data_IF_219673350221
#
_entry.id   IF_219673350221
#
_cell.length_a   1.000
_cell.length_b   1.000
_cell.length_c   1.000
_cell.angle_alpha   90.00
_cell.angle_beta   90.00
_cell.angle_gamma   90.00
#
_symmetry.space_group_name_H-M   'P 1'
#
loop_
_entity.id
_entity.type
_entity.pdbx_description
1 polymer ?
#
# COMPACT_ATOMS: atom_id res chain seq x y z
N UNK A 1 -7.82 -7.84 -25.40
CA UNK A 1 -7.50 -7.41 -24.23
C UNK A 1 -7.46 -5.86 -24.01
N UNK A 2 -7.70 -5.06 -23.06
CA UNK A 2 -7.96 -3.60 -22.73
C UNK A 2 -6.36 -3.43 -21.86
N UNK A 3 -6.00 -2.60 -22.31
CA UNK A 3 -4.77 -1.76 -21.76
C UNK A 3 -5.34 -0.63 -20.71
N UNK A 4 -4.29 -0.67 -19.96
CA UNK A 4 -4.66 0.76 -18.93
C UNK A 4 -2.84 1.16 -19.17
N UNK A 5 -3.15 3.05 -19.11
CA UNK A 5 -1.81 3.19 -18.58
C UNK A 5 -2.00 4.11 -17.51
N UNK A 6 -0.72 3.93 -16.52
CA UNK A 6 -0.53 4.43 -15.51
C UNK A 6 0.98 5.32 -15.20
N UNK A 7 0.58 6.52 -14.38
CA UNK A 7 2.00 7.88 -14.74
C UNK A 7 1.85 7.90 -13.15
N UNK A 8 3.38 7.99 -12.72
CA UNK A 8 3.77 9.27 -11.30
C UNK A 8 4.84 9.59 -12.21
N UNK A 9 5.19 10.91 -11.48
CA UNK A 9 6.15 12.15 -11.56
C UNK A 9 7.09 11.69 -10.10
N UNK A 10 8.38 11.53 -10.14
CA UNK A 10 9.24 11.48 -9.37
C UNK A 10 10.31 12.51 -9.69
N UNK A 11 10.23 13.10 -7.97
CA UNK A 11 11.59 14.41 -7.94
C UNK A 11 12.10 14.47 -6.54
N UNK A 12 13.34 14.29 -7.05
CA UNK A 12 14.36 14.35 -6.15
C UNK A 12 14.43 15.34 -5.18
N UNK A 13 14.52 15.98 -4.17
CA UNK A 13 14.31 16.57 -3.52
C UNK A 13 15.90 17.02 -2.23
N UNK A 14 16.32 16.07 -2.41
CA UNK A 14 17.64 16.43 -1.49
C UNK A 14 18.93 17.13 -2.07
N UNK A 15 19.22 17.44 -3.13
CA UNK A 15 20.26 18.09 -3.45
C UNK A 15 20.30 19.52 -2.50
N UNK A 16 21.25 19.85 -1.92
CA UNK A 16 21.86 20.62 -0.81
C UNK A 16 22.98 21.63 -1.89
N UNK A 17 22.50 22.03 -3.05
CA UNK A 17 23.40 22.95 -3.29
C UNK A 17 25.17 22.15 -4.35
N UNK A 18 25.32 21.29 -4.06
CA UNK A 18 26.44 20.78 -4.57
C UNK A 18 25.79 19.03 -5.32
N UNK A 19 24.82 18.61 -5.50
CA UNK A 19 24.44 17.08 -6.08
C UNK A 19 25.13 16.37 -5.56
N UNK A 20 25.25 15.25 -6.35
CA UNK A 20 25.46 13.88 -5.64
C UNK A 20 27.39 14.20 -5.59
N UNK A 21 27.57 15.37 -5.80
CA UNK A 21 29.97 15.20 -5.78
C UNK A 21 30.30 14.42 -4.56
N UNK A 22 29.94 14.20 -3.52
CA UNK A 22 30.20 13.14 -2.92
C UNK A 22 28.73 12.67 -1.67
N UNK A 23 29.42 11.39 -1.47
CA UNK A 23 27.94 10.27 -0.98
C UNK A 23 27.18 11.04 0.39
N UNK A 24 27.54 11.91 1.19
CA UNK A 24 27.34 12.69 1.90
C UNK A 24 26.90 13.90 1.75
N UNK A 25 27.08 14.25 0.47
CA UNK A 25 26.56 15.97 -0.02
C UNK A 25 25.02 16.06 -0.18
N UNK A 26 23.87 15.08 -0.23
CA UNK A 26 22.76 15.56 -0.27
C UNK A 26 22.14 14.31 0.47
N UNK A 27 20.51 14.70 0.32
CA UNK A 27 19.76 14.05 1.37
C UNK A 27 19.04 12.97 -0.19
N UNK A 28 18.54 11.83 0.59
CA UNK A 28 18.20 10.61 -0.33
C UNK A 28 16.08 10.92 0.03
N UNK A 29 15.85 12.09 -0.01
CA UNK A 29 14.66 12.92 -0.31
C UNK A 29 13.80 12.94 -1.29
N UNK A 30 12.72 12.81 -1.89
CA UNK A 30 12.20 12.45 -2.69
C UNK A 30 10.76 12.90 -3.01
N UNK A 31 9.99 13.70 -3.73
CA UNK A 31 8.73 13.49 -3.73
C UNK A 31 7.93 12.54 -5.12
N UNK A 32 6.62 11.70 -4.80
CA UNK A 32 5.81 11.13 -5.53
C UNK A 32 4.58 12.62 -5.58
N UNK A 33 4.82 12.99 -7.23
CA UNK A 33 3.53 13.39 -7.54
C UNK A 33 2.79 12.83 -8.90
N UNK A 34 1.70 13.26 -8.82
CA UNK A 34 0.62 12.99 -10.08
C UNK A 34 -0.82 13.85 -10.79
N UNK A 35 -1.07 14.11 -11.54
CA UNK A 35 -2.16 15.43 -11.76
C UNK A 35 -3.19 15.04 -10.72
N UNK A 36 -3.78 15.59 -9.97
CA UNK A 36 -5.28 15.96 -9.59
C UNK A 36 -4.84 14.67 -7.88
N UNK A 37 -3.98 14.72 -7.39
CA UNK A 37 -3.20 13.82 -6.44
C UNK A 37 -2.41 14.64 -5.20
N UNK A 38 -2.55 14.53 -4.05
CA UNK A 38 -1.29 15.00 -3.08
C UNK A 38 -0.30 14.79 -3.38
N UNK A 39 0.87 14.99 -3.20
CA UNK A 39 2.22 15.17 -3.05
C UNK A 39 2.39 14.22 -1.48
N UNK A 40 3.37 12.76 -2.18
CA UNK A 40 3.99 12.20 -1.19
C UNK A 40 5.11 12.73 -0.99
N UNK A 41 5.66 12.65 0.42
CA UNK A 41 7.27 12.99 0.49
C UNK A 41 7.87 11.86 1.30
N UNK A 42 8.64 11.79 0.26
CA UNK A 42 9.39 9.98 0.61
C UNK A 42 10.83 10.24 0.79
N UNK A 43 11.78 9.14 1.20
CA UNK A 43 12.77 8.95 1.58
C UNK A 43 13.24 7.29 1.34
N UNK A 44 14.82 7.37 1.19
CA UNK A 44 15.33 6.04 1.45
C UNK A 44 14.67 5.06 2.69
N UNK A 45 15.56 4.03 2.98
CA UNK A 45 15.10 3.21 3.98
C UNK A 45 16.37 3.81 4.76
N UNK A 46 16.22 3.87 6.15
CA UNK A 46 17.08 4.02 7.28
C UNK A 46 18.41 3.56 7.40
N UNK A 47 18.55 2.39 7.21
CA UNK A 47 19.54 1.70 6.88
C UNK A 47 20.68 2.32 6.02
N UNK A 48 20.16 2.71 5.08
CA UNK A 48 20.78 3.81 3.89
C UNK A 48 20.74 4.82 4.00
N UNK A 49 20.46 5.47 5.11
CA UNK A 49 20.52 6.91 5.13
C UNK A 49 19.46 7.62 4.70
N UNK A 50 18.50 7.41 5.10
CA UNK A 50 17.00 8.11 4.78
C UNK A 50 16.63 8.37 6.26
N UNK A 51 15.40 8.89 5.66
CA UNK A 51 14.72 9.86 6.62
C UNK A 51 13.71 8.91 7.27
N UNK A 52 13.51 8.32 8.15
CA UNK A 52 12.76 7.15 9.25
C UNK A 52 11.25 7.36 9.30
N UNK A 53 10.82 9.12 9.00
CA UNK A 53 9.57 10.01 9.43
C UNK A 53 8.89 9.68 7.71
N UNK A 54 9.78 9.29 7.02
CA UNK A 54 8.85 9.20 5.69
C UNK A 54 8.85 7.87 4.91
N UNK A 55 8.23 7.36 3.46
CA UNK A 55 7.92 6.23 3.13
C UNK A 55 8.92 6.14 2.29
N UNK A 56 9.42 5.15 2.53
CA UNK A 56 11.00 4.16 1.46
C UNK A 56 10.22 3.45 0.44
N UNK A 57 10.63 3.00 -0.82
CA UNK A 57 9.90 2.64 -1.64
C UNK A 57 9.26 1.28 -1.18
N UNK A 58 10.15 0.64 -0.39
CA UNK A 58 9.72 -1.22 0.15
C UNK A 58 8.27 -0.84 0.65
N UNK A 59 7.95 0.38 1.36
CA UNK A 59 6.92 0.88 2.32
C UNK A 59 5.68 0.57 1.31
N UNK A 60 6.36 1.59 0.17
CA UNK A 60 5.38 1.72 -0.81
C UNK A 60 4.98 0.59 -1.56
N UNK A 61 5.98 -0.12 -1.80
CA UNK A 61 5.32 -1.48 -2.74
C UNK A 61 4.81 -2.17 -1.59
N UNK A 62 5.17 -2.73 -0.60
CA UNK A 62 4.32 -3.32 0.76
C UNK A 62 2.82 -2.73 0.56
N UNK A 63 2.37 -1.82 0.92
CA UNK A 63 1.78 -0.98 0.77
C UNK A 63 0.38 -1.21 -0.30
N UNK A 64 1.50 -0.61 -1.50
CA UNK A 64 0.36 -0.64 -2.78
C UNK A 64 -0.16 -2.71 -3.32
N UNK A 65 0.82 -3.50 -2.59
CA UNK A 65 0.22 -4.97 -2.53
C UNK A 65 -0.80 -4.81 -1.52
N UNK A 66 -1.10 -4.82 -0.30
CA UNK A 66 -1.83 -4.55 0.48
C UNK A 66 -3.24 -4.17 0.35
N UNK A 67 -3.41 -2.99 -0.23
CA UNK A 67 -3.99 -2.10 -0.64
C UNK A 67 -5.01 -3.09 -1.63
N UNK A 68 -3.94 -3.52 -3.12
CA UNK A 68 -4.69 -3.99 -3.86
C UNK A 68 -5.46 -5.46 -3.79
N UNK A 69 -4.80 -6.28 -2.76
CA UNK A 69 -5.47 -6.97 -1.79
C UNK A 69 -6.75 -6.73 -1.30
N UNK A 70 -6.44 -6.23 -0.16
CA UNK A 70 -8.16 -5.24 0.38
C UNK A 70 -9.12 -4.85 -0.78
N UNK A 71 -8.90 -4.28 -1.44
CA UNK A 71 -9.67 -3.62 -2.82
C UNK A 71 -10.38 -5.18 -3.34
N UNK A 72 -10.01 -6.21 -3.99
CA UNK A 72 -10.30 -7.46 -4.20
C UNK A 72 -11.33 -7.89 -2.92
N UNK A 73 -10.31 -8.13 -2.26
CA UNK A 73 -11.60 -8.83 -0.80
C UNK A 73 -12.47 -8.31 -1.11
N UNK A 74 -12.18 -6.61 -0.41
CA UNK A 74 -13.99 -6.04 -0.31
C UNK A 74 -15.09 -6.12 -1.71
N UNK A 75 -14.52 -6.32 -3.02
CA UNK A 75 -15.15 -6.71 -3.82
C UNK A 75 -15.45 -7.96 -4.02
N UNK A 76 -14.91 -9.12 -3.65
CA UNK A 76 -15.26 -10.61 -3.87
C UNK A 76 -16.62 -10.55 -2.89
N UNK A 77 -15.94 -10.38 -1.23
CA UNK A 77 -16.87 -10.22 -0.14
C UNK A 77 -18.35 -9.83 -0.36
N UNK A 78 -18.03 -8.80 -0.95
CA UNK A 78 -19.71 -8.34 -1.07
C UNK A 78 -20.33 -9.07 -2.26
N UNK A 79 -19.89 -9.44 -3.07
CA UNK A 79 -20.26 -10.54 -4.46
C UNK A 79 -20.60 -11.43 -3.59
N UNK A 80 -20.03 -12.68 -2.60
CA UNK A 80 -20.38 -12.96 -2.21
C UNK A 80 -21.70 -13.28 -0.95
N UNK A 81 -22.22 -11.85 -0.70
CA UNK A 81 -23.36 -11.53 0.05
C UNK A 81 -22.75 -11.07 1.66
N UNK A 82 -21.05 -11.06 1.57
CA UNK A 82 -20.51 -10.73 3.16
C UNK A 82 -20.59 -9.23 3.54
N UNK A 83 -20.90 -8.82 4.70
CA UNK A 83 -20.96 -7.14 4.91
C UNK A 83 -19.90 -7.08 5.78
N UNK A 84 -18.63 -6.78 5.21
CA UNK A 84 -17.14 -6.04 5.71
C UNK A 84 -17.58 -4.82 6.34
N UNK A 85 -17.19 -4.50 7.77
CA UNK A 85 -17.24 -3.39 8.54
C UNK A 85 -16.08 -2.23 8.62
N UNK A 86 -15.55 -3.60 8.53
CA UNK A 86 -13.28 -2.82 8.80
C UNK A 86 -12.08 -3.86 8.09
N UNK A 87 -11.28 -3.39 7.39
CA UNK A 87 -10.36 -3.78 7.16
C UNK A 87 -9.03 -2.97 7.48
N UNK A 88 -7.85 -3.59 8.23
CA UNK A 88 -6.92 -3.28 8.69
C UNK A 88 -5.82 -4.06 8.04
N UNK A 89 -4.43 -3.80 7.46
CA UNK A 89 -4.04 -4.75 7.65
C UNK A 89 -1.98 -4.05 7.83
N UNK A 90 -1.35 -5.11 8.18
CA UNK A 90 0.04 -4.96 8.95
C UNK A 90 0.91 -5.93 8.01
N UNK A 91 1.05 -5.37 6.73
CA UNK A 91 2.27 -6.53 5.89
C UNK A 91 3.43 -6.45 6.30
N UNK A 92 3.56 -7.41 6.23
CA UNK A 92 5.36 -7.89 6.71
C UNK A 92 6.10 -8.16 5.06
N UNK A 93 7.26 -7.93 4.94
CA UNK A 93 8.03 -8.00 3.88
C UNK A 93 9.36 -8.49 4.30
N UNK A 94 9.96 -9.40 3.87
CA UNK A 94 11.32 -10.45 4.14
C UNK A 94 12.04 -9.80 2.79
N UNK A 95 13.24 -9.41 3.01
CA UNK A 95 14.34 -8.53 1.85
C UNK A 95 15.37 -9.69 2.74
N UNK A 96 16.46 -9.38 1.07
CA UNK A 96 17.95 -9.54 1.57
C UNK A 96 18.66 -8.59 1.13
N UNK A 97 19.86 -8.32 1.38
CA UNK A 97 20.50 -7.47 0.79
C UNK A 97 22.24 -8.02 0.38
N UNK A 98 22.54 -8.11 -0.37
CA UNK A 98 24.34 -9.10 -0.78
C UNK A 98 24.92 -8.32 -0.73
N UNK A 99 26.32 -8.74 -0.79
CA UNK A 99 27.54 -8.20 -0.42
C UNK A 99 28.31 -7.12 -1.20
N UNK A 100 27.69 -7.20 -2.53
CA UNK A 100 27.74 -5.88 -3.48
C UNK A 100 26.62 -5.15 -3.49
N UNK A 101 25.88 -4.84 -2.52
CA UNK A 101 24.74 -4.17 -2.57
C UNK A 101 23.51 -4.25 -2.98
N UNK A 102 23.33 -5.14 -4.10
CA UNK A 102 22.04 -5.57 -4.45
C UNK A 102 20.75 -6.21 -3.58
N UNK A 103 19.95 -5.91 -3.58
CA UNK A 103 18.68 -6.01 -2.66
C UNK A 103 17.50 -6.57 -3.86
N UNK A 104 16.41 -7.57 -2.80
CA UNK A 104 15.31 -8.19 -3.37
C UNK A 104 14.52 -8.71 -2.51
N UNK A 105 12.98 -8.50 -2.95
CA UNK A 105 11.72 -9.50 -1.72
C UNK A 105 12.26 -10.80 -1.68
N UNK A 106 12.05 -11.12 -0.78
CA UNK A 106 11.85 -12.67 -0.60
C UNK A 106 10.36 -13.16 -0.34
N UNK A 107 10.03 -12.23 0.85
CA UNK A 107 8.61 -12.68 0.44
C UNK A 107 7.87 -11.84 1.13
N UNK A 108 6.38 -11.80 1.33
CA UNK A 108 5.75 -10.83 1.68
C UNK A 108 4.68 -11.54 2.78
N UNK A 109 3.95 -11.31 3.65
CA UNK A 109 2.71 -11.64 4.32
C UNK A 109 1.77 -10.68 4.69
N UNK A 110 1.11 -10.46 4.47
CA UNK A 110 -0.09 -9.72 4.56
C UNK A 110 -0.73 -10.54 6.00
N UNK A 111 -1.75 -9.61 6.62
CA UNK A 111 -1.96 -9.81 8.12
C UNK A 111 -3.19 -8.94 8.43
N UNK A 112 -4.23 -9.13 7.58
CA UNK A 112 -5.51 -8.11 7.94
C UNK A 112 -6.06 -8.70 9.03
N UNK A 113 -6.65 -7.87 9.41
CA UNK A 113 -8.10 -8.28 10.71
C UNK A 113 -9.36 -7.55 10.21
N UNK A 114 -10.00 -8.42 9.92
CA UNK A 114 -11.17 -7.89 8.72
C UNK A 114 -12.25 -8.08 9.84
N UNK A 115 -13.12 -6.87 10.18
CA UNK A 115 -14.70 -7.15 10.84
C UNK A 115 -15.59 -7.23 10.02
N UNK A 116 -16.51 -8.42 10.01
CA UNK A 116 -17.51 -9.04 9.32
C UNK A 116 -19.15 -8.53 10.06
N UNK A 117 -19.83 -8.18 9.62
CA UNK A 117 -21.33 -7.37 10.27
C UNK A 117 -21.78 -9.34 11.05
N UNK A 118 -22.50 -9.22 12.42
CA UNK A 118 -22.78 -10.06 12.82
C UNK A 118 -23.00 -11.62 11.82
N UNK A 119 -22.60 -12.55 12.70
CA UNK A 119 -23.78 -13.92 11.95
C UNK A 119 -22.64 -14.27 10.73
N UNK A 120 -21.96 -13.65 10.29
CA UNK A 120 -21.61 -13.86 8.42
C UNK A 120 -20.37 -15.22 8.62
N UNK A 121 -20.46 -15.90 7.89
CA UNK A 121 -19.52 -16.67 7.16
C UNK A 121 -18.62 -16.75 6.99
N UNK A 122 -17.75 -17.08 8.63
CA UNK A 122 -16.40 -16.83 8.71
C UNK A 122 -15.26 -17.98 7.48
N UNK A 123 -15.77 -19.10 7.48
CA UNK A 123 -15.38 -20.04 6.35
C UNK A 123 -15.33 -19.58 4.92
N UNK A 124 -16.08 -19.21 4.55
CA UNK A 124 -16.46 -18.19 3.23
C UNK A 124 -15.87 -17.25 2.95
N UNK A 125 -15.21 -16.27 3.96
CA UNK A 125 -14.79 -14.81 4.16
C UNK A 125 -13.51 -15.70 3.90
N UNK A 126 -13.35 -16.34 4.71
CA UNK A 126 -11.57 -17.00 4.38
C UNK A 126 -11.14 -17.60 3.18
N UNK A 127 -11.95 -18.03 2.42
CA UNK A 127 -12.31 -18.59 1.02
C UNK A 127 -11.78 -17.74 0.14
N UNK A 128 -12.34 -16.28 0.32
CA UNK A 128 -11.82 -15.54 -0.76
C UNK A 128 -11.00 -15.28 -0.88
N UNK A 129 -9.63 -15.31 0.06
CA UNK A 129 -8.21 -14.98 -0.21
C UNK A 129 -7.86 -15.69 -1.53
N UNK A 130 -8.08 -16.95 -1.73
CA UNK A 130 -7.18 -18.17 -2.44
C UNK A 130 -7.79 -17.64 -3.74
N UNK A 131 -8.78 -16.52 -4.00
CA UNK A 131 -9.32 -16.48 -5.43
C UNK A 131 -8.69 -14.88 -5.48
N UNK A 132 -7.83 -14.26 -4.59
CA UNK A 132 -7.70 -12.66 -4.86
C UNK A 132 -6.43 -13.03 -5.64
N UNK A 133 -5.34 -13.70 -5.44
CA UNK A 133 -4.06 -13.95 -6.53
C UNK A 133 -4.54 -14.06 -7.82
N UNK A 134 -5.76 -14.06 -8.34
CA UNK A 134 -6.11 -14.17 -9.50
C UNK A 134 -6.13 -13.07 -10.11
N UNK A 135 -6.67 -12.08 -9.76
CA UNK A 135 -6.98 -10.71 -9.74
C UNK A 135 -5.83 -9.54 -9.30
N UNK A 136 -5.64 -9.69 -8.11
CA UNK A 136 -4.69 -8.46 -7.82
C UNK A 136 -3.70 -8.38 -8.98
N UNK A 137 -3.84 -6.93 -9.44
CA UNK A 137 -2.62 -6.85 -10.29
C UNK A 137 -1.37 -6.37 -9.91
N UNK A 138 -0.79 -6.07 -8.65
CA UNK A 138 0.21 -5.98 -8.13
C UNK A 138 0.97 -7.36 -7.83
N UNK A 139 -0.02 -7.91 -7.11
CA UNK A 139 0.51 -9.41 -6.71
C UNK A 139 0.95 -10.20 -8.15
N UNK A 140 0.11 -10.26 -8.68
CA UNK A 140 0.58 -10.61 -10.12
C UNK A 140 1.72 -9.93 -11.05
N UNK A 141 2.37 -8.74 -10.53
CA UNK A 141 3.62 -8.25 -11.21
C UNK A 141 4.36 -8.41 -10.51
N UNK A 142 4.72 -9.45 -9.22
CA UNK A 142 6.22 -9.35 -8.34
C UNK A 142 6.42 -10.72 -8.49
N UNK A 143 7.39 -10.80 -8.28
CA UNK A 143 7.98 -12.38 -8.47
C UNK A 143 8.44 -13.36 -7.39
N UNK A 144 8.42 -12.61 -6.18
CA UNK A 144 8.49 -12.94 -4.66
C UNK A 144 6.92 -13.72 -3.79
N UNK A 145 7.40 -14.89 -3.19
CA UNK A 145 6.44 -15.44 -2.61
C UNK A 145 4.79 -14.45 -1.60
N UNK A 146 3.80 -14.72 -2.10
CA UNK A 146 2.77 -13.92 -1.11
C UNK A 146 2.04 -14.77 -0.69
N UNK A 147 1.56 -14.42 0.95
CA UNK A 147 1.09 -15.44 1.85
C UNK A 147 0.17 -14.02 2.69
N UNK A 148 -1.50 -15.07 2.89
CA UNK A 148 -2.50 -14.26 3.94
C UNK A 148 -2.47 -14.82 5.40
N UNK A 149 -2.61 -14.19 6.47
CA UNK A 149 -2.68 -14.65 7.38
C UNK A 149 -3.63 -13.81 7.96
N UNK A 150 -4.57 -14.00 7.81
CA UNK A 150 -6.07 -13.18 8.09
C UNK A 150 -6.58 -13.47 9.67
N UNK A 151 -6.58 -12.63 10.51
CA UNK A 151 -7.98 -12.56 11.30
C UNK A 151 -9.39 -11.91 10.86
N UNK A 152 -10.63 -12.15 12.05
CA UNK A 152 -11.41 -11.92 11.17
C UNK A 152 -12.22 -12.05 13.03
N UNK A 153 -13.12 -10.29 13.18
CA UNK A 153 -13.84 -10.12 14.54
C UNK A 153 -15.12 -10.05 13.65
N UNK A 154 -16.19 -10.14 14.58
CA UNK A 154 -17.72 -9.61 14.19
C UNK A 154 -17.64 -8.31 14.84
N UNK A 155 -18.53 -7.31 14.16
CA UNK A 155 -18.55 -5.97 14.50
C UNK A 155 -19.51 -6.19 15.60
N UNK A 156 -19.17 -4.86 17.01
CA UNK A 156 -20.41 -4.90 17.51
C UNK A 156 -21.60 -4.12 17.10
N UNK A 157 -22.41 -3.92 17.87
CA UNK A 157 -23.77 -3.66 18.05
C UNK A 157 -24.01 -2.58 18.02
N UNK A 158 -23.05 -1.63 17.76
CA UNK A 158 -22.46 -0.12 17.42
C UNK A 158 -22.44 0.79 16.97
N UNK A 159 -21.33 -0.14 15.81
CA UNK A 159 -20.72 0.09 14.52
C UNK A 159 -21.99 -0.18 13.56
N UNK A 160 -22.76 -0.99 13.21
CA UNK A 160 -23.59 -1.52 12.72
C UNK A 160 -24.64 -0.17 12.28
N UNK A 161 -25.12 0.74 13.21
CA UNK A 161 -25.92 1.90 13.37
C UNK A 161 -25.08 3.57 12.50
N UNK A 162 -23.43 3.10 12.65
CA UNK A 162 -22.80 4.65 12.38
C UNK A 162 -22.55 4.71 10.71
N UNK A 163 -22.48 3.19 10.08
CA UNK A 163 -22.36 3.03 8.42
C UNK A 163 -23.03 4.05 7.60
N UNK A 164 -24.06 4.84 8.53
CA UNK A 164 -24.94 5.97 7.27
C UNK A 164 -24.59 7.52 6.85
N UNK A 165 -22.90 8.18 7.55
CA UNK A 165 -22.60 8.79 7.18
C UNK A 165 -21.78 9.38 5.94
N UNK A 166 -21.98 10.33 5.14
CA UNK A 166 -21.65 11.01 4.52
C UNK A 166 -19.95 11.11 4.09
N UNK A 167 -19.47 10.99 3.19
CA UNK A 167 -17.84 11.14 2.88
C UNK A 167 -18.33 12.64 2.35
N UNK A 168 -17.59 13.80 3.15
CA UNK A 168 -17.84 14.84 2.97
C UNK A 168 -16.11 15.42 1.71
N UNK A 169 -16.39 15.74 0.31
CA UNK A 169 -15.70 15.93 -0.61
C UNK A 169 -14.92 17.63 -0.06
N UNK A 170 -13.78 16.95 0.50
CA UNK A 170 -12.81 18.60 0.36
C UNK A 170 -11.55 18.18 -0.73
N UNK A 171 -11.93 18.90 -1.89
CA UNK A 171 -10.52 18.98 -2.97
C UNK A 171 -9.64 20.35 -2.62
N UNK A 172 -9.06 20.18 -1.61
CA UNK A 172 -7.77 21.76 -1.91
C UNK A 172 -6.73 21.40 -3.20
N UNK A 173 -7.01 22.38 -4.07
CA UNK A 173 -6.35 22.51 -5.32
C UNK A 173 -4.45 22.37 -4.93
N UNK A 174 -4.10 21.49 -5.94
CA UNK A 174 -2.38 21.30 -5.29
C UNK A 174 -1.76 23.05 -6.35
N UNK A 175 -0.75 23.18 -5.63
CA UNK A 175 0.49 24.25 -6.19
C UNK A 175 1.20 23.54 -7.15
N UNK A 176 0.95 24.02 -8.39
CA UNK A 176 1.65 24.02 -9.52
C UNK A 176 3.13 24.51 -9.13
N UNK A 177 4.49 23.93 -8.70
CA UNK A 177 5.71 24.39 -8.74
C UNK A 177 6.52 23.40 -9.80
N UNK A 178 7.49 23.43 -10.76
CA UNK A 178 8.44 22.61 -10.93
C UNK A 178 9.26 22.13 -9.95
N UNK A 179 9.40 20.74 -10.32
CA UNK A 179 11.13 20.19 -10.06
C UNK A 179 11.94 21.31 -10.62
N UNK A 180 12.59 22.44 -9.55
CA UNK A 180 14.06 23.13 -10.08
C UNK A 180 15.05 22.74 -9.36
#
# INVERSE_FOLDING_TARGET
MKQHAYQARICWTGNRGEGTRGYRSYDRTWDIAAPGKPVISCSNDPLLGGDSAKYNPEDLLLSALSACHMLWYLHLAANAGLTVMGYADEPVGLGETLPDGAGRFLSATLRPVITLARGSDIERADRIHDEIHRYCFIARSVAFAITCEAKYVEADALDEEAGGGAASDRQDPLPAGPCE
#
